data_IF_985734364533
#
_entry.id   IF_985734364533
#
_cell.length_a   1.000
_cell.length_b   1.000
_cell.length_c   1.000
_cell.angle_alpha   90.00
_cell.angle_beta   90.00
_cell.angle_gamma   90.00
#
_symmetry.space_group_name_H-M   'P 1'
#
loop_
_entity.id
_entity.type
_entity.pdbx_description
1 polymer ?
#
# COMPACT_ATOMS: atom_id res chain seq x y z
N UNK A 1 8.71 -16.92 -8.24
CA UNK A 1 8.37 -16.66 -7.13
C UNK A 1 7.19 -17.08 -6.53
N UNK A 2 6.18 -16.66 -7.25
CA UNK A 2 5.08 -17.23 -5.73
C UNK A 2 4.04 -18.76 -5.99
N UNK A 3 4.68 -19.57 -7.41
CA UNK A 3 4.97 -21.03 -6.69
C UNK A 3 6.00 -21.47 -5.60
N UNK A 4 6.99 -21.14 -5.45
CA UNK A 4 7.89 -21.20 -4.37
C UNK A 4 7.04 -21.20 -2.97
N UNK A 5 6.39 -19.82 -3.07
CA UNK A 5 5.56 -19.54 -2.00
C UNK A 5 3.94 -20.29 -1.64
N UNK A 6 3.80 -21.17 -2.43
CA UNK A 6 2.64 -21.98 -3.06
C UNK A 6 1.12 -21.12 -3.40
N UNK A 7 1.49 -20.20 -3.54
CA UNK A 7 0.42 -19.01 -3.87
C UNK A 7 -1.15 -19.58 -4.89
N UNK A 8 -0.89 -20.46 -5.79
CA UNK A 8 -1.32 -20.94 -6.79
C UNK A 8 -2.09 -20.38 -7.65
N UNK A 9 -1.67 -19.18 -7.92
CA UNK A 9 -1.67 -17.79 -9.34
C UNK A 9 -0.39 -17.20 -9.11
N UNK A 10 -0.42 -17.07 -10.54
CA UNK A 10 0.91 -16.02 -11.13
C UNK A 10 0.59 -14.49 -11.07
N UNK A 11 2.03 -13.70 -11.54
CA UNK A 11 1.58 -12.51 -11.92
C UNK A 11 0.57 -11.93 -12.84
N UNK A 12 0.22 -12.53 -13.78
CA UNK A 12 -0.76 -11.71 -14.70
C UNK A 12 -2.20 -12.47 -14.07
N UNK A 13 -2.65 -13.02 -13.10
CA UNK A 13 -3.62 -13.37 -12.46
C UNK A 13 -4.18 -12.03 -11.55
N UNK A 14 -2.84 -11.63 -10.82
CA UNK A 14 -3.46 -10.62 -9.85
C UNK A 14 -3.03 -9.51 -10.57
N UNK A 15 -2.40 -8.80 -11.97
CA UNK A 15 -2.87 -7.80 -12.53
C UNK A 15 -4.37 -7.64 -13.10
N UNK A 16 -4.83 -8.87 -13.53
CA UNK A 16 -6.23 -9.35 -13.80
C UNK A 16 -7.00 -8.61 -13.02
N UNK A 17 -6.86 -9.21 -11.68
CA UNK A 17 -7.46 -8.68 -10.71
C UNK A 17 -7.54 -7.20 -9.96
N UNK A 18 -6.42 -6.62 -9.97
CA UNK A 18 -6.19 -5.66 -10.17
C UNK A 18 -6.85 -4.91 -11.47
N UNK A 19 -7.32 -4.82 -12.20
CA UNK A 19 -7.86 -4.46 -13.59
C UNK A 19 -8.98 -4.66 -13.50
N UNK A 20 -9.83 -5.41 -13.09
CA UNK A 20 -10.95 -5.95 -12.65
C UNK A 20 -11.50 -4.95 -11.73
N UNK A 21 -10.74 -4.56 -10.33
CA UNK A 21 -11.36 -4.15 -9.11
C UNK A 21 -11.47 -2.18 -9.98
N UNK A 22 -10.44 -2.29 -10.32
CA UNK A 22 -10.13 -1.12 -11.13
C UNK A 22 -11.54 -0.44 -12.48
N UNK A 23 -12.25 -2.07 -13.03
CA UNK A 23 -13.37 -1.30 -13.90
C UNK A 23 -14.73 -1.00 -13.53
N UNK A 24 -15.01 -1.71 -12.06
CA UNK A 24 -15.96 -1.22 -11.34
C UNK A 24 -15.84 -0.29 -10.25
N UNK A 25 -14.60 0.04 -10.02
CA UNK A 25 -14.12 1.23 -8.92
C UNK A 25 -12.79 2.09 -9.61
N UNK A 26 -12.72 3.33 -10.00
CA UNK A 26 -11.98 3.66 -10.60
C UNK A 26 -10.87 4.28 -9.68
N UNK A 27 -11.04 4.65 -8.12
CA UNK A 27 -10.62 4.94 -7.18
C UNK A 27 -10.02 4.10 -5.93
N UNK A 28 -10.28 2.41 -6.39
CA UNK A 28 -10.14 1.63 -6.04
C UNK A 28 -8.84 1.93 -4.84
N UNK A 29 -8.71 1.80 -3.61
CA UNK A 29 -7.45 2.10 -2.48
C UNK A 29 -7.04 0.05 -2.37
N UNK A 30 -6.27 -0.32 -3.52
CA UNK A 30 -5.74 -1.71 -3.16
C UNK A 30 -4.48 -1.40 -2.57
N UNK A 31 -4.15 -2.28 -1.47
CA UNK A 31 -2.93 -2.72 -0.22
C UNK A 31 -2.89 -4.04 -0.45
N UNK A 32 -1.23 -4.47 -0.13
CA UNK A 32 -0.43 -5.39 -0.33
C UNK A 32 0.47 -5.71 0.65
N UNK A 33 0.79 -6.49 0.93
CA UNK A 33 1.94 -7.37 1.60
C UNK A 33 3.17 -7.54 1.09
N UNK A 34 4.42 -7.28 0.88
CA UNK A 34 5.11 -7.86 0.08
C UNK A 34 6.14 -8.13 0.49
N UNK A 35 6.95 -9.29 0.45
CA UNK A 35 8.34 -9.83 0.93
C UNK A 35 9.13 -9.64 -0.05
N UNK A 36 10.75 -8.81 0.77
CA UNK A 36 11.75 -9.25 -0.42
C UNK A 36 12.77 -9.97 0.00
N UNK A 37 13.63 -10.72 -1.03
CA UNK A 37 14.44 -11.45 -0.61
C UNK A 37 14.34 -13.20 -0.15
N UNK A 38 12.82 -13.69 -0.61
CA UNK A 38 12.41 -14.87 -0.45
C UNK A 38 13.25 -15.94 -1.44
N UNK A 39 13.64 -16.96 -0.31
CA UNK A 39 14.89 -17.83 -0.68
C UNK A 39 14.46 -18.24 -1.94
N UNK A 40 16.04 -18.09 -3.11
CA UNK A 40 15.87 -18.68 -4.16
C UNK A 40 15.71 -16.88 -5.61
N UNK A 41 14.91 -16.38 -4.47
CA UNK A 41 14.78 -14.82 -5.25
C UNK A 41 15.70 -14.32 -6.07
N UNK A 42 15.59 -14.47 -7.82
CA UNK A 42 16.75 -14.18 -8.59
C UNK A 42 16.54 -12.44 -8.64
N UNK A 43 16.99 -11.76 -9.84
CA UNK A 43 16.92 -10.31 -10.16
C UNK A 43 15.59 -10.09 -10.85
N UNK A 44 15.39 -11.24 -11.88
CA UNK A 44 14.29 -11.42 -12.78
C UNK A 44 12.97 -11.77 -11.55
N UNK A 45 12.99 -11.97 -11.18
CA UNK A 45 11.78 -12.15 -10.17
C UNK A 45 11.72 -11.39 -9.24
N UNK A 46 12.65 -10.41 -8.91
CA UNK A 46 12.64 -9.09 -8.00
C UNK A 46 12.01 -7.99 -9.25
N UNK A 47 12.45 -7.99 -10.06
CA UNK A 47 11.50 -7.43 -11.24
C UNK A 47 10.68 -7.64 -12.16
N UNK A 48 10.44 -8.68 -11.47
CA UNK A 48 8.52 -8.77 -11.81
C UNK A 48 7.59 -8.58 -11.07
N UNK A 49 8.52 -8.45 -9.58
CA UNK A 49 7.52 -7.96 -8.26
C UNK A 49 7.43 -6.66 -8.78
N UNK A 50 8.55 -6.08 -8.87
CA UNK A 50 8.58 -4.62 -8.89
C UNK A 50 7.50 -4.13 -9.97
N UNK A 51 7.49 -4.47 -10.96
CA UNK A 51 6.29 -4.44 -12.32
C UNK A 51 5.37 -4.91 -11.90
N UNK A 52 4.67 -5.76 -11.19
CA UNK A 52 3.09 -5.49 -10.28
C UNK A 52 2.90 -4.62 -8.91
N UNK A 53 3.57 -3.87 -9.00
CA UNK A 53 3.74 -3.03 -7.59
C UNK A 53 3.54 -1.81 -8.59
N UNK A 54 4.30 -1.54 -9.34
CA UNK A 54 4.14 -0.87 -10.61
C UNK A 54 2.69 -0.27 -11.05
N UNK A 55 2.35 -1.75 -11.77
CA UNK A 55 1.33 -1.50 -12.54
C UNK A 55 -0.08 -1.65 -11.87
N UNK A 56 0.47 -2.52 -10.38
CA UNK A 56 -0.78 -2.33 -9.73
C UNK A 56 -1.44 -0.91 -8.96
N UNK A 57 -0.27 -0.35 -8.96
CA UNK A 57 -0.80 1.38 -8.10
C UNK A 57 -1.20 1.39 -7.28
N UNK A 58 -0.37 0.52 -6.09
CA UNK A 58 -0.87 0.13 -4.78
C UNK A 58 -0.90 1.58 -3.90
N UNK A 59 -1.88 1.80 -2.98
CA UNK A 59 -2.09 3.08 -2.17
C UNK A 59 -1.92 2.60 -0.90
N UNK A 60 -1.17 1.56 -0.38
CA UNK A 60 -0.82 0.99 0.87
C UNK A 60 0.33 -0.52 0.69
N UNK A 61 1.15 -0.34 0.72
CA UNK A 61 2.45 -1.67 0.70
C UNK A 61 3.18 -1.73 2.09
N UNK A 62 2.75 -2.73 2.74
CA UNK A 62 3.85 -3.38 3.88
C UNK A 62 4.91 -3.74 2.98
N UNK A 63 5.96 -3.55 2.60
CA UNK A 63 7.17 -4.27 2.17
C UNK A 63 8.25 -4.15 3.51
N UNK A 64 8.57 -5.82 3.44
CA UNK A 64 9.51 -6.44 4.52
C UNK A 64 10.40 -7.51 3.56
N UNK A 65 11.57 -7.23 4.40
CA UNK A 65 12.91 -8.68 4.09
C UNK A 65 11.86 -9.84 4.29
N UNK A 66 12.49 -10.89 3.40
CA UNK A 66 12.19 -11.89 4.52
C UNK A 66 13.05 -12.35 5.21
N UNK A 67 12.56 -12.73 6.84
CA UNK A 67 12.83 -13.68 7.91
C UNK A 67 12.50 -15.31 8.15
N UNK A 68 13.70 -16.02 8.07
CA UNK A 68 13.61 -16.87 8.44
C UNK A 68 12.57 -17.52 9.99
N UNK A 69 11.71 -18.08 9.96
CA UNK A 69 11.37 -18.36 11.00
C UNK A 69 11.10 -19.97 11.08
N UNK A 70 12.08 -20.46 12.29
CA UNK A 70 11.97 -22.27 12.83
C UNK A 70 11.36 -22.83 11.95
N UNK A 71 11.29 -24.47 11.62
CA UNK A 71 10.23 -25.23 11.26
C UNK A 71 9.36 -24.64 10.39
N UNK A 72 9.91 -23.49 9.17
CA UNK A 72 9.06 -23.29 8.10
C UNK A 72 9.82 -23.61 6.78
N UNK A 73 9.20 -24.50 5.97
CA UNK A 73 9.93 -24.78 4.63
C UNK A 73 10.73 -23.65 3.82
N UNK A 74 10.35 -22.94 4.07
CA UNK A 74 11.36 -21.15 3.29
C UNK A 74 12.38 -21.33 4.10
N UNK A 75 12.60 -21.53 5.47
CA UNK A 75 13.98 -21.68 6.37
C UNK A 75 14.59 -23.00 6.16
N UNK A 76 14.37 -23.65 5.39
CA UNK A 76 14.85 -25.28 5.05
C UNK A 76 15.51 -24.82 3.69
N UNK A 77 14.83 -24.00 2.74
CA UNK A 77 15.33 -23.79 1.21
C UNK A 77 16.71 -23.52 0.93
N UNK A 78 17.64 -23.22 0.28
CA UNK A 78 18.76 -23.16 -0.21
C UNK A 78 18.74 -21.36 -0.70
N UNK A 79 19.29 -21.35 -1.09
CA UNK A 79 19.37 -19.92 -1.84
C UNK A 79 19.11 -18.90 -0.94
N UNK A 80 19.52 -18.93 0.39
CA UNK A 80 19.08 -17.55 0.88
C UNK A 80 19.51 -16.18 0.50
N UNK A 81 19.17 -15.54 0.62
CA UNK A 81 19.19 -14.04 0.13
C UNK A 81 19.92 -13.29 0.99
N UNK A 82 21.46 -12.54 0.60
CA UNK A 82 22.13 -11.78 1.91
C UNK A 82 21.38 -10.66 2.38
N UNK A 83 21.26 -10.58 3.60
CA UNK A 83 20.45 -8.98 4.11
C UNK A 83 20.65 -7.98 3.64
N UNK A 84 21.83 -7.55 2.66
CA UNK A 84 22.19 -6.26 1.99
C UNK A 84 21.09 -6.48 0.41
N UNK A 85 21.01 -7.04 -0.12
CA UNK A 85 20.18 -7.11 -1.60
C UNK A 85 18.80 -6.93 -0.62
N UNK A 86 18.56 -7.96 0.11
CA UNK A 86 16.96 -7.77 1.00
C UNK A 86 16.30 -6.06 0.88
N UNK A 87 17.55 -5.69 1.97
CA UNK A 87 17.51 -4.48 2.31
C UNK A 87 17.23 -3.79 1.04
N UNK A 88 18.32 -3.62 0.02
CA UNK A 88 18.33 -3.07 -1.46
C UNK A 88 16.79 -2.83 -1.97
N UNK A 89 16.34 -3.96 -1.96
CA UNK A 89 14.93 -4.59 -3.07
C UNK A 89 13.96 -4.04 -2.51
N UNK A 90 13.73 -3.70 -0.90
CA UNK A 90 13.03 -3.46 0.04
C UNK A 90 12.83 -1.73 0.11
N UNK A 91 14.18 -1.34 0.30
CA UNK A 91 14.19 0.49 -0.37
C UNK A 91 13.81 0.83 -1.91
N UNK A 92 14.51 0.20 -2.53
CA UNK A 92 13.75 0.21 -3.94
C UNK A 92 12.21 0.13 -3.97
N UNK A 93 11.61 -0.91 -3.70
CA UNK A 93 9.92 -1.22 -3.77
C UNK A 93 9.30 0.25 -3.01
N UNK A 94 10.10 0.12 -1.89
CA UNK A 94 9.75 1.40 -0.94
C UNK A 94 9.38 2.90 -1.75
N UNK A 95 10.61 3.14 -2.50
CA UNK A 95 10.71 4.32 -3.75
C UNK A 95 9.08 4.61 -4.18
N UNK A 96 9.34 3.70 -4.95
CA UNK A 96 8.27 2.94 -5.53
C UNK A 96 6.70 3.42 -5.04
N UNK A 97 6.55 2.94 -4.13
CA UNK A 97 5.48 3.03 -3.26
C UNK A 97 5.11 4.44 -3.06
N UNK A 98 6.10 4.98 -2.68
CA UNK A 98 5.87 6.29 -2.28
C UNK A 98 5.43 7.54 -3.58
N UNK A 99 5.87 7.08 -4.54
CA UNK A 99 5.64 7.46 -5.82
C UNK A 99 4.09 7.45 -6.18
N UNK A 100 3.87 6.22 -6.04
CA UNK A 100 2.41 5.71 -6.53
C UNK A 100 1.49 6.05 -5.76
N UNK A 101 1.84 5.96 -4.21
CA UNK A 101 0.63 6.67 -3.51
C UNK A 101 0.50 8.44 -3.64
N UNK A 102 1.74 9.14 -3.74
CA UNK A 102 1.64 9.97 -4.32
C UNK A 102 0.45 10.55 -5.28
N UNK A 103 0.89 9.58 -7.24
CA UNK A 103 0.21 9.78 -7.57
C UNK A 103 -1.44 9.75 -7.21
N UNK A 104 -1.82 8.66 -6.41
CA UNK A 104 -3.16 8.19 -6.23
C UNK A 104 -3.60 8.99 -5.37
N UNK A 105 -3.05 9.76 -4.41
CA UNK A 105 -3.53 10.87 -3.64
C UNK A 105 -3.70 12.43 -4.48
N UNK A 106 -3.01 12.48 -5.13
CA UNK A 106 -3.04 13.73 -6.25
C UNK A 106 -4.14 13.41 -7.17
N UNK A 107 -4.19 11.86 -7.63
CA UNK A 107 -5.79 11.72 -8.16
C UNK A 107 -7.29 12.06 -7.93
N UNK A 108 -7.18 12.27 -6.76
CA UNK A 108 -8.19 12.30 -6.27
C UNK A 108 -8.53 14.01 -5.75
N UNK A 109 -7.88 14.96 -6.23
CA UNK A 109 -7.94 16.48 -6.03
C UNK A 109 -9.30 16.85 -6.54
N UNK A 110 -9.94 17.62 -5.94
CA UNK A 110 -11.26 18.34 -6.25
C UNK A 110 -12.80 17.43 -6.41
N UNK A 111 -12.11 15.99 -6.03
CA UNK A 111 -13.21 15.03 -6.01
C UNK A 111 -13.53 15.40 -4.56
N UNK A 112 -15.38 14.69 -4.78
CA UNK A 112 -16.11 14.70 -3.40
C UNK A 112 -15.93 13.68 -2.49
N UNK A 113 -15.13 13.37 -1.07
CA UNK A 113 -15.12 12.55 -0.69
C UNK A 113 -16.06 12.90 0.77
N UNK A 114 -15.76 11.69 1.59
CA UNK A 114 -16.14 11.01 2.75
C UNK A 114 -15.37 10.76 3.79
N UNK A 115 -14.92 11.61 4.98
CA UNK A 115 -13.90 11.22 6.04
C UNK A 115 -14.94 10.69 6.95
N UNK A 116 -14.96 9.61 7.84
CA UNK A 116 -15.35 9.44 9.30
C UNK A 116 -14.89 9.88 10.22
N UNK A 117 -14.83 10.76 11.01
CA UNK A 117 -14.66 11.69 12.00
C UNK A 117 -14.48 10.69 13.13
N UNK A 118 -12.50 10.16 13.44
CA UNK A 118 -12.59 9.58 14.48
C UNK A 118 -11.47 9.97 15.66
N UNK A 119 -11.20 11.67 15.61
CA UNK A 119 -11.04 12.49 17.10
C UNK A 119 -10.60 13.91 16.22
N UNK A 120 -11.27 14.84 17.45
CA UNK A 120 -11.14 15.92 17.51
C UNK A 120 -9.84 16.20 18.40
N UNK A 121 -9.26 17.36 17.69
CA UNK A 121 -8.14 18.10 18.40
C UNK A 121 -7.54 18.73 18.15
N UNK A 122 -7.14 20.11 18.71
CA UNK A 122 -6.38 21.30 18.63
C UNK A 122 -6.99 22.07 16.82
N UNK A 123 -8.27 22.54 17.49
CA UNK A 123 -9.19 23.17 15.92
C UNK A 123 -9.53 21.93 14.67
N UNK A 124 -9.00 21.05 14.65
CA UNK A 124 -8.93 19.94 13.69
C UNK A 124 -9.56 18.77 14.18
N UNK A 125 -10.22 18.46 12.83
CA UNK A 125 -11.35 16.92 12.47
C UNK A 125 -10.18 15.72 11.81
N UNK A 126 -9.74 14.61 12.40
CA UNK A 126 -8.79 14.13 11.99
C UNK A 126 -9.93 12.47 11.84
N UNK A 127 -9.21 11.98 10.69
CA UNK A 127 -9.88 10.34 10.20
C UNK A 127 -9.39 9.94 8.72
N UNK A 128 -10.20 9.03 8.77
CA UNK A 128 -10.05 7.89 7.81
C UNK A 128 -11.24 8.52 6.40
N UNK A 129 -10.66 8.64 4.86
CA UNK A 129 -11.80 8.98 3.66
C UNK A 129 -12.10 7.35 3.38
N UNK A 130 -13.15 7.58 2.92
CA UNK A 130 -13.82 5.82 2.04
C UNK A 130 -12.69 5.25 1.48
N UNK A 131 -11.60 5.58 0.87
CA UNK A 131 -10.19 5.06 0.68
C UNK A 131 -8.93 4.73 1.79
N UNK A 132 -9.60 5.41 2.98
CA UNK A 132 -8.22 4.93 3.91
C UNK A 132 -7.30 5.87 3.91
N UNK A 133 -7.15 6.78 3.30
CA UNK A 133 -5.89 8.11 3.41
C UNK A 133 -6.78 8.75 4.71
N UNK A 134 -5.88 8.99 5.46
CA UNK A 134 -5.60 9.62 6.54
C UNK A 134 -5.58 11.44 6.24
N UNK A 135 -6.57 11.62 7.12
CA UNK A 135 -6.90 13.55 6.27
C UNK A 135 -7.19 13.88 8.34
N UNK A 136 -6.54 15.29 7.94
CA UNK A 136 -6.88 16.42 8.79
C UNK A 136 -7.65 17.64 8.18
N UNK A 137 -8.94 18.08 8.77
CA UNK A 137 -9.52 18.99 8.39
C UNK A 137 -10.00 20.09 9.06
N UNK A 138 -9.76 21.41 9.19
CA UNK A 138 -10.70 22.53 10.12
C UNK A 138 -12.15 22.13 10.74
N UNK A 139 -11.84 21.95 12.12
CA UNK A 139 -13.32 21.55 12.86
C UNK A 139 -14.19 22.47 12.47
N UNK A 140 -15.18 21.74 12.00
CA UNK A 140 -16.78 22.82 12.27
C UNK A 140 -17.42 22.20 13.64
N UNK A 141 -18.27 23.57 13.76
CA UNK A 141 -18.90 23.55 15.16
C UNK A 141 -20.26 21.90 14.91
N UNK A 142 -20.31 21.15 14.12
CA UNK A 142 -21.32 20.52 13.88
C UNK A 142 -20.41 18.64 14.46
N UNK A 143 -18.96 18.82 14.18
CA UNK A 143 -18.19 17.76 14.00
C UNK A 143 -18.25 16.97 15.11
N UNK A 144 -18.85 15.72 14.93
CA UNK A 144 -18.30 14.56 16.82
C UNK A 144 -17.83 13.72 15.90
N UNK A 145 -17.63 13.40 16.74
CA UNK A 145 -16.30 11.60 16.27
C UNK A 145 -17.48 10.67 16.43
N UNK A 146 -17.43 9.57 15.26
CA UNK A 146 -18.05 8.55 14.67
C UNK A 146 -19.05 9.08 13.55
N UNK A 147 -19.18 10.38 13.31
CA UNK A 147 -19.93 10.79 12.32
C UNK A 147 -19.03 10.85 11.11
N UNK A 148 -19.90 10.96 9.98
CA UNK A 148 -19.14 10.80 8.51
C UNK A 148 -19.25 12.26 8.48
N UNK A 149 -18.38 13.11 7.59
CA UNK A 149 -18.12 14.79 6.91
C UNK A 149 -17.61 14.38 5.74
N UNK A 150 -18.60 15.05 4.91
CA UNK A 150 -18.19 15.10 3.05
C UNK A 150 -17.10 16.55 3.01
N UNK A 151 -16.52 16.75 1.78
CA UNK A 151 -15.89 17.36 1.82
C UNK A 151 -15.26 17.86 0.61
N UNK A 152 -14.78 18.29 -0.42
CA UNK A 152 -13.54 18.67 -1.72
C UNK A 152 -12.55 18.10 -0.89
N UNK A 153 -12.21 17.29 -1.89
CA UNK A 153 -10.84 16.26 -1.48
C UNK A 153 -9.56 17.51 -1.59
N UNK A 154 -8.20 17.31 -1.15
CA UNK A 154 -7.00 18.46 -1.49
C UNK A 154 -5.73 18.00 -0.52
N UNK A 155 -5.01 17.34 -1.70
CA UNK A 155 -3.72 16.55 -0.70
C UNK A 155 -3.08 17.42 1.09
N UNK A 156 -3.85 18.26 0.65
CA UNK A 156 -3.20 19.31 1.75
C UNK A 156 -3.77 19.23 3.02
N UNK A 157 -4.64 18.21 3.01
CA UNK A 157 -5.26 17.96 4.01
C UNK A 157 -5.18 16.38 4.16
N UNK A 158 -4.10 15.77 4.03
CA UNK A 158 -3.53 14.36 3.93
C UNK A 158 -2.19 14.48 5.25
N UNK A 159 -2.34 13.57 6.12
CA UNK A 159 -1.41 13.51 6.96
C UNK A 159 -0.76 11.97 6.59
N UNK A 160 0.11 12.12 6.42
CA UNK A 160 1.30 10.87 5.54
C UNK A 160 1.60 10.34 7.69
N UNK A 161 1.47 9.35 7.71
CA UNK A 161 1.59 8.87 8.62
C UNK A 161 3.24 7.99 8.46
N UNK A 162 4.01 8.78 9.37
CA UNK A 162 5.18 8.49 9.35
C UNK A 162 5.81 6.75 9.34
N UNK A 163 6.07 6.58 7.82
CA UNK A 163 6.49 4.84 7.39
C UNK A 163 6.89 4.79 9.00
N UNK A 164 6.61 3.58 10.08
CA UNK A 164 7.52 3.31 10.88
C UNK A 164 8.40 1.88 10.23
#
# INVERSE_FOLDING_TARGET
MLESMRRGYDKARILEAFALIRSFYTNAAISADIICGFPGETDGDFHDTYEVCEKGQLLNAHIFPYSPRRNTAAAAMDGQIPAEIKKARCDELAALHSETRKRFVNSQTGENARMLIEKLSEGKSFGHTENYIYVSLPRQNRDTVGEIREFIFDPDYVINPAIK
#
